data_IF_291108946377
#
_entry.id   IF_291108946377
#
_cell.length_a   1.000
_cell.length_b   1.000
_cell.length_c   1.000
_cell.angle_alpha   90.00
_cell.angle_beta   90.00
_cell.angle_gamma   90.00
#
_symmetry.space_group_name_H-M   'P 1'
#
loop_
_entity.id
_entity.type
_entity.pdbx_description
1 polymer ?
#
# COMPACT_ATOMS: atom_id res chain seq x y z
N UNK A 1 -5.26 -14.97 -8.08
CA UNK A 1 -4.54 -13.66 -7.88
C UNK A 1 -5.31 -12.30 -7.09
N UNK A 2 -6.94 -12.56 -7.46
CA UNK A 2 -7.25 -11.91 -6.13
C UNK A 2 -7.61 -12.35 -4.33
N UNK A 3 -7.39 -13.41 -4.21
CA UNK A 3 -7.23 -13.92 -3.12
C UNK A 3 -5.69 -13.69 -2.69
N UNK A 4 -4.82 -13.33 -3.08
CA UNK A 4 -3.53 -12.77 -3.02
C UNK A 4 -3.99 -11.70 -2.52
N UNK A 5 -4.72 -10.33 -3.48
CA UNK A 5 -4.64 -9.38 -2.85
C UNK A 5 -5.92 -9.18 -1.41
N UNK A 6 -6.68 -10.16 -1.46
CA UNK A 6 -7.28 -10.47 -0.07
C UNK A 6 -6.60 -10.38 1.41
N UNK A 7 -5.55 -11.39 0.66
CA UNK A 7 -5.14 -11.42 2.26
C UNK A 7 -4.13 -10.39 2.45
N UNK A 8 -2.77 -9.59 1.18
CA UNK A 8 -2.33 -8.18 1.88
C UNK A 8 -3.50 -7.53 2.48
N UNK A 9 -4.61 -7.17 2.01
CA UNK A 9 -5.64 -6.17 2.51
C UNK A 9 -5.79 -6.25 4.02
N UNK A 10 -6.04 -8.18 4.36
CA UNK A 10 -6.21 -8.05 5.55
C UNK A 10 -4.97 -7.78 6.66
N UNK A 11 -3.97 -8.03 6.04
CA UNK A 11 -2.69 -8.22 7.02
C UNK A 11 -2.72 -6.26 7.17
N UNK A 12 -3.06 -5.35 6.14
CA UNK A 12 -2.90 -3.97 5.94
C UNK A 12 -4.30 -3.54 6.92
N UNK A 13 -4.88 -4.14 6.63
CA UNK A 13 -6.72 -3.85 7.44
C UNK A 13 -6.18 -4.00 8.88
N UNK A 14 -5.18 -4.70 9.74
CA UNK A 14 -4.84 -5.33 10.96
C UNK A 14 -3.57 -4.60 11.31
N UNK A 15 -3.01 -3.43 10.32
CA UNK A 15 -2.08 -2.42 10.47
C UNK A 15 -2.59 -1.28 10.53
N UNK A 16 -3.59 -0.81 10.36
CA UNK A 16 -4.56 0.53 10.16
C UNK A 16 -4.77 0.75 9.42
N UNK A 17 -4.15 0.63 7.56
CA UNK A 17 -4.31 0.70 6.79
C UNK A 17 -5.95 0.55 6.38
N UNK A 18 -6.28 1.54 5.48
CA UNK A 18 -8.10 1.43 4.88
C UNK A 18 -7.45 0.81 3.47
N UNK A 19 -8.16 -0.48 3.60
CA UNK A 19 -8.05 -0.93 1.93
C UNK A 19 -9.20 -1.27 1.27
N UNK A 20 -9.12 -1.26 -0.18
CA UNK A 20 -10.60 -1.27 -0.95
C UNK A 20 -10.02 -1.98 -2.49
N UNK A 21 -10.48 -3.28 -2.32
CA UNK A 21 -10.54 -3.79 -3.82
C UNK A 21 -11.05 -3.22 -5.12
N UNK A 22 -10.38 -2.96 -5.91
CA UNK A 22 -11.22 -2.75 -7.46
C UNK A 22 -10.80 -3.42 -8.32
N UNK A 23 -11.70 -3.09 -9.53
CA UNK A 23 -11.27 -3.92 -11.07
C UNK A 23 -10.94 -2.46 -11.53
N UNK A 24 -10.04 -3.05 -12.51
CA UNK A 24 -9.13 -1.27 -13.35
C UNK A 24 -8.82 -2.59 -14.70
N UNK A 25 -9.37 -2.62 -15.80
CA UNK A 25 -9.23 -3.14 -17.27
C UNK A 25 -9.34 -5.03 -17.36
N UNK A 26 -10.29 -4.90 -16.28
CA UNK A 26 -10.59 -6.46 -15.95
C UNK A 26 -9.41 -7.16 -15.27
N UNK A 27 -8.61 -6.45 -14.32
CA UNK A 27 -7.71 -6.43 -13.14
C UNK A 27 -7.82 -6.60 -11.89
N UNK A 28 -7.84 -7.09 -11.14
CA UNK A 28 -8.00 -6.75 -9.52
C UNK A 28 -6.80 -5.98 -9.26
N UNK A 29 -6.87 -5.04 -8.40
CA UNK A 29 -6.03 -3.92 -8.23
C UNK A 29 -6.59 -3.63 -6.65
N UNK A 30 -5.60 -3.50 -5.38
CA UNK A 30 -5.91 -3.33 -4.08
C UNK A 30 -5.61 -1.95 -3.83
N UNK A 31 -6.48 -0.77 -3.73
CA UNK A 31 -6.20 0.59 -3.19
C UNK A 31 -6.13 0.29 -1.31
N UNK A 32 -4.57 1.21 -1.24
CA UNK A 32 -4.66 1.01 0.32
C UNK A 32 -3.86 2.29 0.59
N UNK A 33 -5.22 3.61 1.90
CA UNK A 33 -4.47 4.27 2.16
C UNK A 33 -4.34 4.56 3.81
N UNK A 34 -3.73 5.69 4.00
CA UNK A 34 -3.57 5.68 5.69
C UNK A 34 -4.96 6.70 5.72
N UNK A 35 -5.58 5.89 6.73
CA UNK A 35 -7.11 6.07 7.17
C UNK A 35 -6.80 7.51 8.04
N UNK A 36 -5.62 8.21 8.77
CA UNK A 36 -5.30 9.47 9.10
C UNK A 36 -5.12 10.35 8.02
N UNK A 37 -4.45 10.00 6.91
CA UNK A 37 -3.94 10.58 5.87
C UNK A 37 -4.42 10.38 4.53
N UNK A 38 -5.88 10.07 4.32
CA UNK A 38 -6.42 9.74 3.34
C UNK A 38 -5.78 10.14 1.67
N UNK A 39 -4.83 11.08 1.47
CA UNK A 39 -4.68 11.50 -0.13
C UNK A 39 -3.22 10.67 0.04
N UNK A 40 -2.66 10.23 1.18
CA UNK A 40 -1.54 9.48 1.06
C UNK A 40 -1.97 8.21 1.12
N UNK A 41 -1.85 6.73 0.14
CA UNK A 41 -2.26 5.86 -0.50
C UNK A 41 -0.87 5.44 -1.33
N UNK A 42 -1.38 4.02 -1.87
CA UNK A 42 -0.64 3.52 -3.04
C UNK A 42 -1.81 2.30 -3.74
N UNK A 43 -1.86 2.13 -4.99
CA UNK A 43 -2.56 0.90 -6.00
C UNK A 43 -1.78 -0.09 -6.13
N UNK A 44 -1.98 -1.26 -5.73
CA UNK A 44 -1.47 -2.21 -5.77
C UNK A 44 -1.59 -3.82 -6.68
N UNK A 45 -1.45 -3.84 -7.75
CA UNK A 45 -1.56 -4.72 -8.74
C UNK A 45 -0.62 -6.63 -8.61
N UNK A 46 -0.90 -7.30 -8.37
CA UNK A 46 -0.51 -8.54 -8.95
C UNK A 46 0.23 -8.63 -10.19
N UNK A 47 1.81 -8.71 -10.76
CA UNK A 47 2.63 -8.32 -11.96
C UNK A 47 3.26 -10.10 -12.18
N UNK A 48 3.40 -10.68 -12.87
CA UNK A 48 4.52 -11.82 -13.10
C UNK A 48 5.63 -11.39 -13.70
N UNK A 49 6.57 -11.55 -12.68
CA UNK A 49 7.69 -11.31 -13.05
C UNK A 49 8.74 -12.69 -13.47
N UNK A 50 9.97 -12.58 -14.36
CA UNK A 50 10.82 -13.36 -14.88
C UNK A 50 11.54 -14.15 -13.29
N UNK A 51 11.26 -14.77 -13.59
CA UNK A 51 12.28 -15.80 -12.26
C UNK A 51 13.30 -16.56 -12.77
N UNK A 52 14.50 -16.66 -11.80
CA UNK A 52 15.81 -17.02 -12.41
C UNK A 52 15.65 -18.83 -12.73
N UNK A 53 14.53 -19.46 -11.84
CA UNK A 53 13.91 -20.77 -11.91
C UNK A 53 13.52 -21.69 -12.91
N UNK A 54 12.86 -20.67 -14.07
CA UNK A 54 12.48 -20.96 -15.23
C UNK A 54 10.73 -20.77 -15.43
N UNK A 55 10.23 -19.73 -14.65
CA UNK A 55 8.55 -19.45 -14.61
C UNK A 55 8.71 -18.42 -14.33
N UNK A 56 7.76 -17.64 -14.84
CA UNK A 56 7.39 -16.50 -13.93
C UNK A 56 6.80 -16.33 -12.65
N UNK A 57 7.21 -15.72 -11.52
CA UNK A 57 7.35 -15.36 -10.43
C UNK A 57 5.46 -14.48 -10.11
N UNK A 58 4.55 -14.57 -9.67
CA UNK A 58 3.75 -13.75 -8.93
C UNK A 58 4.16 -12.67 -8.25
N UNK A 59 3.95 -11.52 -8.35
CA UNK A 59 4.66 -10.69 -7.27
C UNK A 59 3.48 -8.89 -7.36
N UNK A 60 3.68 -8.79 -5.81
CA UNK A 60 2.77 -7.64 -5.28
C UNK A 60 3.61 -6.19 -5.87
N UNK A 61 2.94 -5.24 -7.29
CA UNK A 61 3.68 -4.15 -7.35
C UNK A 61 2.89 -3.19 -7.35
N UNK A 62 3.59 -2.09 -6.86
CA UNK A 62 2.98 -0.77 -6.39
C UNK A 62 2.26 -0.37 -8.12
N UNK A 63 1.87 0.86 -7.80
CA UNK A 63 1.44 2.21 -9.17
C UNK A 63 2.46 2.37 -10.07
N UNK A 64 3.86 2.58 -8.47
CA UNK A 64 4.74 3.30 -9.87
C UNK A 64 6.12 2.30 -10.01
N UNK A 65 5.41 1.34 -10.08
CA UNK A 65 6.27 0.09 -10.64
C UNK A 65 7.43 -0.89 -9.71
N UNK A 66 7.09 -0.30 -8.22
CA UNK A 66 8.27 -1.13 -7.44
C UNK A 66 7.66 -2.64 -7.10
N UNK A 67 8.51 -3.49 -6.83
CA UNK A 67 7.80 -5.00 -6.42
C UNK A 67 8.12 -5.04 -4.21
N UNK A 68 6.86 -5.33 -4.31
CA UNK A 68 6.60 -5.15 -2.90
C UNK A 68 6.63 -6.41 -1.97
N UNK A 69 6.66 -7.71 -2.91
CA UNK A 69 7.25 -8.58 -2.31
C UNK A 69 6.76 -10.07 -3.24
N UNK A 70 6.59 -11.07 -2.66
CA UNK A 70 6.01 -12.42 -3.59
C UNK A 70 4.85 -12.45 -3.60
N UNK A 71 3.71 -13.06 -4.21
CA UNK A 71 2.34 -13.25 -3.47
C UNK A 71 2.41 -14.38 -2.77
N UNK A 72 3.02 -15.40 -2.68
CA UNK A 72 2.86 -16.47 -1.37
C UNK A 72 3.93 -15.83 -0.33
N UNK A 73 4.47 -14.43 -0.10
CA UNK A 73 4.80 -14.22 1.12
C UNK A 73 4.25 -13.08 0.99
N UNK A 74 2.67 -12.74 1.62
CA UNK A 74 1.94 -11.21 1.85
C UNK A 74 2.53 -10.41 3.05
N UNK A 75 2.72 -10.96 3.76
CA UNK A 75 3.28 -10.50 4.86
C UNK A 75 4.96 -9.60 4.72
N UNK A 76 5.91 -10.22 3.76
CA UNK A 76 6.57 -9.22 3.11
C UNK A 76 6.71 -7.83 2.30
N UNK A 77 5.14 -8.28 1.23
CA UNK A 77 4.27 -7.51 1.06
C UNK A 77 4.30 -6.32 1.72
N UNK A 78 3.03 -6.34 2.95
CA UNK A 78 3.06 -5.61 3.75
C UNK A 78 4.32 -5.07 3.99
N UNK A 79 4.95 -5.32 4.90
CA UNK A 79 6.11 -4.36 5.15
C UNK A 79 7.07 -4.01 3.80
N UNK A 80 6.91 -3.92 2.55
CA UNK A 80 7.05 -3.42 1.26
C UNK A 80 6.16 -2.36 1.74
N UNK A 81 5.20 -2.17 1.52
CA UNK A 81 3.68 -0.68 1.66
C UNK A 81 4.43 0.02 2.55
N UNK A 82 5.07 -0.49 4.09
CA UNK A 82 5.37 -0.01 5.03
C UNK A 82 6.47 1.08 4.62
N UNK A 83 7.10 0.40 4.04
CA UNK A 83 8.95 1.05 3.89
C UNK A 83 8.50 2.23 2.80
N UNK A 84 7.37 1.94 1.81
CA UNK A 84 7.27 3.02 0.46
C UNK A 84 6.21 4.14 1.23
N UNK A 85 5.50 3.93 2.02
CA UNK A 85 4.39 4.89 2.19
C UNK A 85 4.91 5.42 3.61
N UNK A 86 5.19 4.53 4.78
CA UNK A 86 5.87 5.44 5.93
C UNK A 86 6.22 6.46 5.96
N UNK A 87 7.43 7.15 5.46
CA UNK A 87 8.05 8.52 5.47
C UNK A 87 7.05 8.97 4.99
N UNK A 88 5.80 9.39 4.34
CA UNK A 88 5.25 10.57 3.62
C UNK A 88 4.11 10.16 4.69
N UNK A 89 3.85 9.04 5.24
CA UNK A 89 2.78 8.95 6.08
C UNK A 89 3.10 10.08 7.55
N UNK A 90 4.24 9.74 8.02
CA UNK A 90 4.83 10.28 9.11
C UNK A 90 5.43 11.50 8.74
N UNK A 91 5.51 12.62 7.47
CA UNK A 91 5.68 13.57 7.24
C UNK A 91 4.38 14.29 7.01
N UNK A 92 3.81 13.79 6.45
CA UNK A 92 2.07 14.52 6.48
C UNK A 92 1.52 14.56 7.91
N UNK A 93 1.69 13.56 9.21
CA UNK A 93 1.23 13.45 10.23
C UNK A 93 1.81 14.58 10.99
N UNK A 94 3.05 14.86 10.91
CA UNK A 94 4.17 15.87 11.64
C UNK A 94 3.76 17.05 11.16
N UNK A 95 3.25 17.41 9.97
CA UNK A 95 3.28 18.25 9.00
C UNK A 95 1.68 19.20 9.79
N UNK A 96 0.94 18.28 10.23
CA UNK A 96 -0.47 18.13 10.88
C UNK A 96 -0.33 19.11 11.61
N UNK A 97 0.48 18.99 12.62
CA UNK A 97 1.01 18.67 14.30
C UNK A 97 1.94 20.13 14.56
N UNK A 98 2.08 21.44 13.10
CA UNK A 98 2.72 22.37 13.34
C UNK A 98 1.28 23.86 13.13
N UNK A 99 0.18 22.95 12.47
CA UNK A 99 -0.66 24.50 12.21
C UNK A 99 -2.04 24.42 13.46
N UNK A 100 -1.00 24.35 14.61
CA UNK A 100 -2.66 24.66 16.01
C UNK A 100 -2.08 25.42 16.50
N UNK A 101 -1.49 27.09 15.99
CA UNK A 101 -0.75 27.61 17.45
C UNK A 101 -1.16 29.28 16.59
N UNK A 102 -2.27 30.01 17.00
CA UNK A 102 -2.10 31.25 17.03
C UNK A 102 -3.09 31.94 16.27
N UNK A 103 -4.40 32.36 16.41
CA UNK A 103 -4.95 33.21 16.02
C UNK A 103 -6.08 33.59 17.36
N UNK A 104 -5.64 33.96 18.70
CA UNK A 104 -6.50 34.64 19.42
C UNK A 104 -5.90 35.80 19.35
N UNK A 105 -6.75 36.67 18.84
CA UNK A 105 -6.73 37.92 18.97
C UNK A 105 -7.86 38.44 19.66
N UNK A 106 -7.41 38.63 20.86
CA UNK A 106 -8.86 40.32 21.40
C UNK A 106 -9.73 40.50 21.22
#
# INVERSE_FOLDING_TARGET
METNLRQLARILTDDGWTCTLRVADGRPLLRVVDARVPVLGETIAVALVPDAGGGPAAWFRSSTGVLLGPCDDPGRAATGVRVLLGPWVARALGAGRRSGTGLRNE
#
